data_IF_421655755860
#
_entry.id   IF_421655755860
#
_cell.length_a   1.000
_cell.length_b   1.000
_cell.length_c   1.000
_cell.angle_alpha   90.00
_cell.angle_beta   90.00
_cell.angle_gamma   90.00
#
_symmetry.space_group_name_H-M   'P 1'
#
loop_
_entity.id
_entity.type
_entity.pdbx_description
1 polymer ?
#
# COMPACT_ATOMS: atom_id res chain seq x y z
N UNK A 1 -7.21 -25.12 -19.52
CA UNK A 1 -6.09 -24.59 -19.53
C UNK A 1 -5.86 -23.81 -18.38
N UNK A 2 -5.52 -23.56 -17.38
CA UNK A 2 -5.68 -22.59 -16.83
C UNK A 2 -5.20 -20.98 -16.95
N UNK A 3 -6.14 -20.23 -17.15
CA UNK A 3 -5.62 -18.63 -17.19
C UNK A 3 -4.32 -18.17 -16.56
N UNK A 4 -3.41 -17.93 -16.79
CA UNK A 4 -2.39 -17.36 -15.80
C UNK A 4 -3.25 -16.05 -15.56
N UNK A 5 -3.67 -15.49 -14.52
CA UNK A 5 -3.91 -13.81 -13.97
C UNK A 5 -3.40 -13.69 -12.93
N UNK A 6 -2.73 -12.56 -13.36
CA UNK A 6 -1.35 -11.61 -12.79
C UNK A 6 -1.94 -10.49 -12.18
N UNK A 7 -1.28 -10.26 -11.19
CA UNK A 7 -1.97 -8.78 -10.34
C UNK A 7 -0.56 -8.23 -9.93
N UNK A 8 -0.54 -6.81 -10.73
CA UNK A 8 0.43 -6.28 -10.35
C UNK A 8 0.32 -4.85 -9.31
N UNK A 9 1.23 -4.92 -8.43
CA UNK A 9 1.13 -3.81 -7.36
C UNK A 9 2.02 -3.05 -7.94
N UNK A 10 1.71 -1.40 -8.30
CA UNK A 10 2.75 -0.39 -8.14
C UNK A 10 3.50 0.03 -6.85
N UNK A 11 4.26 -0.36 -6.78
CA UNK A 11 5.34 0.36 -4.61
C UNK A 11 5.80 1.56 -4.45
N UNK A 12 5.75 2.51 -6.25
CA UNK A 12 5.81 3.92 -6.24
C UNK A 12 4.45 4.42 -5.80
N UNK A 13 3.32 4.26 -6.02
CA UNK A 13 1.94 4.30 -5.56
C UNK A 13 2.01 4.39 -3.96
N UNK A 14 2.28 3.43 -3.42
CA UNK A 14 2.33 3.70 -2.08
C UNK A 14 3.27 3.90 -1.16
N UNK A 15 4.42 4.44 -1.73
CA UNK A 15 5.73 5.28 -1.07
C UNK A 15 5.50 6.59 -1.28
N UNK A 16 4.58 7.11 -2.56
CA UNK A 16 4.20 8.33 -2.84
C UNK A 16 2.95 8.66 -2.18
N UNK A 17 1.79 7.58 -1.73
CA UNK A 17 0.85 7.69 -0.54
C UNK A 17 1.26 8.19 0.59
N UNK A 18 2.34 7.50 0.95
CA UNK A 18 2.45 7.28 2.38
C UNK A 18 3.53 8.71 2.49
N UNK A 19 3.77 9.36 1.43
CA UNK A 19 4.66 10.76 1.98
C UNK A 19 3.60 11.61 1.52
N UNK A 20 2.74 11.47 0.90
CA UNK A 20 1.34 12.73 1.06
C UNK A 20 1.00 12.73 2.58
N UNK A 21 0.60 11.21 3.05
CA UNK A 21 0.07 10.98 4.82
C UNK A 21 1.21 11.76 5.50
N UNK A 22 2.36 11.53 5.43
CA UNK A 22 2.94 11.81 6.75
C UNK A 22 3.11 13.46 6.37
N UNK A 23 3.04 14.04 5.10
CA UNK A 23 3.69 15.43 5.13
C UNK A 23 2.10 16.31 5.48
N UNK A 24 0.98 15.33 5.76
CA UNK A 24 -0.21 15.28 6.04
C UNK A 24 -0.28 15.69 8.35
N UNK A 25 0.00 14.78 7.91
CA UNK A 25 0.57 14.46 9.77
C UNK A 25 1.01 15.21 10.54
N UNK A 26 2.08 15.57 10.10
CA UNK A 26 3.49 16.24 10.60
C UNK A 26 4.16 15.06 11.63
N UNK A 27 4.82 15.33 12.95
CA UNK A 27 5.15 14.50 13.62
C UNK A 27 4.42 13.30 14.68
N UNK A 28 3.41 12.96 13.97
CA UNK A 28 2.57 12.17 14.47
C UNK A 28 3.02 10.50 14.04
N UNK A 29 2.77 9.50 15.59
CA UNK A 29 2.85 8.13 14.60
C UNK A 29 1.85 7.56 13.87
N UNK A 30 2.73 6.93 12.65
CA UNK A 30 1.60 6.02 11.69
C UNK A 30 1.30 4.55 12.12
N UNK A 31 0.26 3.85 12.04
CA UNK A 31 0.47 2.60 12.22
C UNK A 31 -0.28 2.00 10.71
N UNK A 32 0.48 1.47 10.09
CA UNK A 32 0.16 0.81 9.35
C UNK A 32 -1.16 -0.38 9.53
N UNK A 33 -2.28 -0.36 8.69
CA UNK A 33 -3.26 -1.26 9.18
C UNK A 33 -2.88 -2.52 7.75
N UNK A 34 -2.79 -3.50 7.95
CA UNK A 34 -2.23 -4.54 6.81
C UNK A 34 -3.14 -5.84 7.07
N UNK A 35 -4.35 -5.52 7.24
CA UNK A 35 -5.47 -7.22 7.48
C UNK A 35 -5.62 -7.49 6.11
N UNK A 36 -5.86 -8.63 6.08
CA UNK A 36 -6.08 -9.47 5.02
C UNK A 36 -4.95 -9.27 3.84
N UNK A 37 -3.90 -9.38 4.02
CA UNK A 37 -2.97 -9.59 3.13
C UNK A 37 -2.73 -8.56 2.50
N UNK A 38 -2.46 -6.99 3.02
CA UNK A 38 -2.31 -6.05 2.79
C UNK A 38 -3.35 -5.21 1.96
N UNK A 39 -4.95 -5.85 2.17
CA UNK A 39 -5.98 -5.68 1.34
C UNK A 39 -6.14 -6.20 -0.07
N UNK A 40 -5.11 -7.44 -0.08
CA UNK A 40 -5.32 -8.29 -1.45
C UNK A 40 -3.89 -7.57 -2.04
N UNK A 41 -3.12 -6.38 -1.39
CA UNK A 41 -2.11 -6.06 -2.45
C UNK A 41 -0.38 -7.15 -2.13
N UNK A 42 -0.69 -7.90 -0.58
CA UNK A 42 0.71 -8.74 -0.72
C UNK A 42 1.48 -7.72 0.79
#
# INVERSE_FOLDING_TARGET
>A
MSSNKTIIINLNNLEHNLNLIKNKIGEKEIVATLKGDAYGHG
#
